data_IF_271486601499
#
_entry.id   IF_271486601499
#
_cell.length_a   1.000
_cell.length_b   1.000
_cell.length_c   1.000
_cell.angle_alpha   90.00
_cell.angle_beta   90.00
_cell.angle_gamma   90.00
#
_symmetry.space_group_name_H-M   'P 1'
#
loop_
_entity.id
_entity.type
_entity.pdbx_description
1 polymer ?
#
# COMPACT_ATOMS: atom_id res chain seq x y z
N UNK A 1 47.11 -39.11 -3.01
CA UNK A 1 46.26 -37.50 -3.10
C UNK A 1 45.52 -37.46 -4.18
N UNK A 2 46.15 -37.86 -5.39
CA UNK A 2 45.02 -36.86 -6.92
C UNK A 2 43.88 -37.51 -6.80
N UNK A 3 43.34 -38.71 -6.34
CA UNK A 3 42.05 -39.01 -6.52
C UNK A 3 41.14 -38.65 -5.83
N UNK A 4 41.53 -37.84 -4.74
CA UNK A 4 40.62 -37.62 -3.33
C UNK A 4 40.15 -35.77 -4.21
N UNK A 5 41.22 -35.16 -4.87
CA UNK A 5 41.06 -34.08 -5.47
C UNK A 5 40.09 -33.97 -6.64
N UNK A 6 40.12 -35.28 -7.28
CA UNK A 6 38.98 -35.11 -8.44
C UNK A 6 37.63 -35.29 -7.53
N UNK A 7 37.49 -36.18 -6.85
CA UNK A 7 36.38 -36.52 -6.62
C UNK A 7 35.57 -34.83 -5.49
N UNK A 8 36.50 -34.51 -5.14
CA UNK A 8 35.88 -32.78 -4.57
C UNK A 8 35.86 -32.20 -5.70
N UNK A 9 36.47 -31.98 -6.64
CA UNK A 9 35.92 -31.41 -7.75
C UNK A 9 34.21 -31.54 -8.45
N UNK A 10 34.59 -32.79 -8.54
CA UNK A 10 33.41 -33.48 -9.13
C UNK A 10 32.03 -33.05 -8.43
N UNK A 11 32.00 -33.08 -6.78
CA UNK A 11 31.00 -32.75 -6.33
C UNK A 11 31.06 -31.01 -6.11
N UNK A 12 32.17 -30.40 -6.31
CA UNK A 12 31.61 -28.57 -6.36
C UNK A 12 30.69 -28.90 -7.95
N UNK A 13 31.54 -29.26 -8.79
CA UNK A 13 30.26 -29.22 -10.12
C UNK A 13 28.83 -29.57 -9.86
N UNK A 14 28.55 -30.66 -9.41
CA UNK A 14 27.66 -30.79 -8.99
C UNK A 14 25.92 -30.00 -8.02
N UNK A 15 27.10 -29.29 -7.10
CA UNK A 15 26.57 -27.94 -6.00
C UNK A 15 26.33 -26.63 -6.97
N UNK A 16 27.56 -26.42 -7.92
CA UNK A 16 26.98 -24.95 -8.50
C UNK A 16 25.87 -25.26 -9.78
N UNK A 17 25.23 -26.51 -10.51
CA UNK A 17 24.61 -26.52 -11.14
C UNK A 17 22.91 -25.75 -10.49
N UNK A 18 23.21 -26.95 -9.37
CA UNK A 18 21.89 -26.25 -8.64
C UNK A 18 22.03 -25.01 -8.31
N UNK A 19 22.73 -24.21 -8.21
CA UNK A 19 22.49 -22.76 -7.90
C UNK A 19 22.06 -21.69 -8.79
N UNK A 20 22.34 -22.40 -9.64
CA UNK A 20 21.80 -21.38 -11.45
C UNK A 20 20.60 -21.42 -11.58
N UNK A 21 19.78 -22.62 -11.53
CA UNK A 21 18.06 -22.67 -12.11
C UNK A 21 17.51 -21.24 -11.42
N UNK A 22 17.88 -20.19 -10.75
CA UNK A 22 17.03 -19.17 -9.98
C UNK A 22 16.14 -18.01 -11.06
N UNK A 23 16.21 -19.22 -12.61
CA UNK A 23 15.45 -18.00 -13.49
C UNK A 23 13.49 -18.15 -13.62
N UNK A 24 13.17 -18.76 -13.11
CA UNK A 24 11.81 -19.32 -12.64
C UNK A 24 10.41 -18.10 -12.38
N UNK A 25 10.84 -17.08 -12.22
CA UNK A 25 10.48 -15.91 -12.01
C UNK A 25 10.78 -14.59 -12.42
N UNK A 26 11.15 -14.47 -14.01
CA UNK A 26 11.59 -13.21 -14.88
C UNK A 26 10.41 -12.54 -14.82
N UNK A 27 10.51 -11.30 -13.87
CA UNK A 27 9.84 -10.09 -14.03
C UNK A 27 9.97 -9.16 -15.58
N UNK A 28 8.63 -9.05 -16.43
CA UNK A 28 8.81 -8.43 -17.25
C UNK A 28 8.55 -6.96 -17.31
N UNK A 29 9.75 -6.12 -17.75
CA UNK A 29 9.45 -4.64 -17.14
C UNK A 29 8.29 -3.86 -18.21
N UNK A 30 7.36 -3.30 -17.85
CA UNK A 30 6.41 -2.75 -18.80
C UNK A 30 6.71 -1.06 -18.53
N UNK A 31 7.58 -0.58 -19.21
CA UNK A 31 7.03 1.07 -19.24
C UNK A 31 6.24 1.58 -20.44
N UNK A 32 5.93 2.80 -20.45
CA UNK A 32 6.02 3.57 -19.52
C UNK A 32 4.74 3.59 -18.47
N UNK A 33 4.79 4.16 -17.63
CA UNK A 33 3.75 4.09 -16.22
C UNK A 33 2.66 4.54 -17.59
N UNK A 34 1.06 4.18 -17.66
CA UNK A 34 -0.08 4.49 -18.13
C UNK A 34 -0.72 5.67 -17.57
N UNK A 35 -0.49 6.63 -18.22
CA UNK A 35 -0.97 8.05 -17.93
C UNK A 35 -2.50 8.37 -17.44
N UNK A 36 -3.09 9.14 -16.70
CA UNK A 36 -4.72 9.41 -16.25
C UNK A 36 -5.43 9.24 -17.51
N UNK A 37 -6.67 8.87 -18.31
CA UNK A 37 -7.40 9.57 -19.16
C UNK A 37 -8.65 10.60 -18.86
N UNK A 38 -8.20 11.10 -17.88
CA UNK A 38 -9.31 12.10 -17.55
C UNK A 38 -9.13 13.65 -17.93
N UNK A 39 -10.01 14.33 -18.06
CA UNK A 39 -10.03 15.90 -18.17
C UNK A 39 -9.05 16.25 -17.71
N UNK A 40 -7.37 16.76 -17.86
CA UNK A 40 -6.32 17.45 -17.25
C UNK A 40 -6.95 19.04 -16.76
N UNK A 41 -7.66 18.85 -15.75
CA UNK A 41 -8.11 20.30 -15.32
C UNK A 41 -6.55 21.41 -15.17
N UNK A 42 -6.11 22.14 -15.34
CA UNK A 42 -4.62 22.66 -15.20
C UNK A 42 -4.39 23.14 -13.35
N UNK A 43 -4.41 22.37 -13.09
CA UNK A 43 -4.39 22.52 -11.24
C UNK A 43 -2.71 23.28 -11.45
N UNK A 44 -3.07 24.73 -10.87
CA UNK A 44 -1.85 25.42 -11.11
C UNK A 44 -1.15 25.37 -9.67
N UNK A 45 -0.53 24.56 -9.93
CA UNK A 45 0.70 23.84 -8.96
C UNK A 45 1.85 24.07 -9.41
N UNK A 46 2.92 24.87 -8.64
CA UNK A 46 4.25 24.99 -8.45
C UNK A 46 4.48 23.77 -8.22
N UNK A 47 5.90 23.33 -9.08
CA UNK A 47 6.76 22.28 -9.33
C UNK A 47 6.43 21.36 -7.41
N UNK A 48 7.46 22.38 -6.92
CA UNK A 48 7.54 22.13 -5.04
C UNK A 48 5.98 21.38 -4.42
N UNK A 49 4.44 22.34 -4.81
CA UNK A 49 3.69 21.71 -4.34
C UNK A 49 3.21 20.39 -4.86
N UNK A 50 3.77 19.85 -6.25
CA UNK A 50 3.48 18.76 -6.87
C UNK A 50 4.44 18.23 -6.14
N UNK A 51 5.42 18.37 -6.20
CA UNK A 51 6.09 16.92 -5.21
C UNK A 51 6.00 17.07 -4.07
N UNK A 52 5.07 17.73 -3.30
CA UNK A 52 4.64 17.70 -1.91
C UNK A 52 3.65 16.71 -1.90
N UNK A 53 2.54 16.45 -2.94
CA UNK A 53 1.39 15.72 -2.95
C UNK A 53 1.91 14.16 -2.99
N UNK A 54 3.21 13.47 -3.02
CA UNK A 54 3.42 12.49 -3.52
C UNK A 54 4.34 11.91 -2.74
N UNK A 55 4.84 12.82 -1.37
CA UNK A 55 5.89 12.49 -0.31
C UNK A 55 5.20 12.51 1.07
N UNK A 56 5.37 11.73 2.13
CA UNK A 56 4.58 11.62 3.17
C UNK A 56 5.84 13.02 4.67
N UNK A 57 4.59 12.83 5.02
CA UNK A 57 5.05 14.26 5.89
C UNK A 57 4.68 13.65 7.41
N UNK A 58 5.31 14.52 8.64
CA UNK A 58 4.68 13.86 9.95
C UNK A 58 3.47 14.50 9.95
N UNK A 59 2.97 14.04 11.07
CA UNK A 59 1.18 14.37 11.35
C UNK A 59 0.19 13.44 12.45
N UNK A 60 -0.81 13.31 12.75
CA UNK A 60 -1.85 13.18 13.35
C UNK A 60 -2.30 11.25 12.96
N UNK A 61 -2.20 10.62 11.68
CA UNK A 61 -2.72 9.96 10.69
C UNK A 61 -1.39 8.92 10.91
N UNK A 62 -1.75 7.55 10.21
CA UNK A 62 -0.41 7.05 9.89
C UNK A 62 0.29 6.97 8.77
N UNK A 63 -0.74 8.03 7.63
CA UNK A 63 0.48 8.53 6.99
C UNK A 63 -0.22 9.67 6.47
N UNK A 64 0.40 11.29 6.57
CA UNK A 64 -0.10 12.82 5.85
C UNK A 64 0.58 12.78 4.82
N UNK A 65 -0.21 13.97 3.59
CA UNK A 65 0.37 14.70 2.99
C UNK A 65 0.05 15.83 3.21
N UNK A 66 1.28 16.97 3.21
CA UNK A 66 1.04 18.70 3.66
C UNK A 66 0.40 19.18 2.98
N UNK A 67 -0.50 19.99 3.75
CA UNK A 67 -1.55 21.10 3.44
C UNK A 67 -0.28 22.15 2.31
N UNK A 68 -1.23 22.52 1.40
CA UNK A 68 -1.01 23.40 0.27
C UNK A 68 -1.91 24.96 0.43
N UNK A 69 -1.54 25.80 1.18
CA UNK A 69 -2.33 26.87 2.08
C UNK A 69 -2.66 28.01 0.25
N UNK A 70 -1.56 28.04 -0.10
CA UNK A 70 -2.25 29.14 -1.67
C UNK A 70 -3.44 28.14 -1.74
N UNK A 71 -3.67 27.41 -2.34
CA UNK A 71 -4.89 26.49 -2.77
C UNK A 71 -6.09 26.53 -1.86
N UNK A 72 -5.89 26.59 -0.65
CA UNK A 72 -6.91 26.30 0.56
C UNK A 72 -6.81 24.73 0.90
N UNK A 73 -5.66 24.08 0.05
CA UNK A 73 -5.94 22.51 0.63
C UNK A 73 -5.35 22.24 2.07
N UNK A 74 -5.95 21.22 2.18
CA UNK A 74 -5.60 21.24 4.21
C UNK A 74 -4.56 19.97 4.35
N UNK A 75 -4.36 19.37 3.49
CA UNK A 75 -3.57 18.34 3.46
C UNK A 75 -4.00 16.89 3.19
N UNK A 76 -4.11 15.55 3.52
CA UNK A 76 -4.17 14.56 3.00
C UNK A 76 -4.14 13.44 4.74
N UNK A 77 -5.20 13.02 4.81
CA UNK A 77 -5.38 12.58 6.26
C UNK A 77 -5.28 10.88 5.98
N UNK A 78 -4.43 10.13 6.06
CA UNK A 78 -4.51 8.30 5.94
C UNK A 78 -4.29 7.33 6.91
N UNK A 79 -5.72 6.72 7.43
CA UNK A 79 -5.19 6.17 8.53
C UNK A 79 -5.81 4.43 8.17
N UNK A 80 -5.48 3.93 8.92
CA UNK A 80 -5.72 2.58 9.28
C UNK A 80 -6.80 2.27 10.04
N UNK A 81 -8.22 1.13 9.92
CA UNK A 81 -7.44 -0.01 9.52
C UNK A 81 -8.59 -0.69 8.92
N UNK A 82 -8.73 -2.01 8.38
CA UNK A 82 -9.62 -2.44 7.34
C UNK A 82 -11.01 -2.70 8.62
N UNK A 83 -10.42 -2.96 10.06
CA UNK A 83 -11.62 -2.83 10.37
C UNK A 83 -12.24 -1.98 11.66
N UNK A 84 -11.57 -0.67 11.18
CA UNK A 84 -12.09 0.49 12.11
C UNK A 84 -10.85 1.28 12.53
N UNK A 85 -11.16 2.91 12.45
CA UNK A 85 -9.81 3.44 12.70
C UNK A 85 -9.29 3.40 14.11
N UNK A 86 -7.55 2.49 13.56
CA UNK A 86 -6.54 2.68 14.83
C UNK A 86 -6.17 3.78 15.20
N UNK A 87 -5.34 3.39 16.06
CA UNK A 87 -4.86 4.57 17.71
C UNK A 87 -5.84 5.61 17.86
N UNK A 88 -7.31 5.72 17.92
CA UNK A 88 -8.00 6.30 18.02
C UNK A 88 -8.95 6.24 19.34
N UNK A 89 -9.43 6.65 20.14
CA UNK A 89 -10.08 7.23 21.09
C UNK A 89 -11.67 6.94 20.93
N UNK A 90 -13.03 6.09 21.39
CA UNK A 90 -14.13 6.31 20.95
C UNK A 90 -14.55 6.11 19.69
N UNK A 91 -13.68 4.84 19.20
CA UNK A 91 -14.34 3.99 18.15
C UNK A 91 -14.76 2.72 18.08
N UNK A 92 -15.35 1.62 16.68
CA UNK A 92 -15.74 1.01 16.75
C UNK A 92 -15.06 0.03 16.14
N UNK A 93 -14.45 -1.27 16.85
CA UNK A 93 -13.71 -1.89 15.87
C UNK A 93 -14.96 -3.57 15.47
N UNK A 94 -14.79 -3.23 14.27
CA UNK A 94 -15.80 -4.11 13.59
C UNK A 94 -15.71 -5.43 13.43
N UNK A 95 -16.22 -6.51 13.41
CA UNK A 95 -15.99 -7.56 12.74
C UNK A 95 -14.37 -7.71 11.47
N UNK A 96 -13.58 -8.40 11.67
CA UNK A 96 -12.34 -8.54 10.80
C UNK A 96 -13.32 -8.98 9.27
N UNK A 97 -12.32 -8.74 8.57
CA UNK A 97 -12.88 -9.46 6.91
C UNK A 97 -13.43 -10.91 6.98
N UNK A 98 -12.30 -11.47 7.63
CA UNK A 98 -12.31 -12.88 7.46
C UNK A 98 -13.99 -13.23 8.20
N UNK A 99 -14.44 -13.10 9.33
CA UNK A 99 -15.52 -12.80 10.06
C UNK A 99 -16.63 -12.56 9.27
N UNK A 100 -16.65 -11.33 8.35
CA UNK A 100 -17.62 -10.58 8.18
C UNK A 100 -17.81 -11.55 6.28
N UNK A 101 -16.45 -12.00 5.58
CA UNK A 101 -16.73 -12.66 4.74
C UNK A 101 -17.73 -14.12 5.12
N UNK A 102 -17.47 -14.64 6.38
CA UNK A 102 -18.28 -15.94 6.43
C UNK A 102 -19.85 -15.65 6.49
N UNK A 103 -20.23 -14.53 6.36
CA UNK A 103 -21.92 -14.27 6.76
C UNK A 103 -22.10 -14.63 5.24
N UNK A 104 -21.23 -14.57 3.82
CA UNK A 104 -21.83 -14.51 2.31
C UNK A 104 -22.98 -13.81 2.27
N UNK A 105 -22.85 -12.43 3.24
CA UNK A 105 -23.85 -11.29 2.96
C UNK A 105 -23.64 -10.11 2.58
N UNK A 106 -24.20 -10.02 1.07
CA UNK A 106 -23.46 -8.77 0.63
C UNK A 106 -23.67 -7.24 1.50
N UNK A 107 -25.17 -7.71 1.94
CA UNK A 107 -26.24 -6.15 2.55
C UNK A 107 -25.24 -5.71 3.65
N UNK A 108 -25.03 -6.67 4.49
CA UNK A 108 -23.71 -6.62 5.83
C UNK A 108 -22.87 -6.26 5.44
N UNK A 109 -21.98 -7.21 4.46
CA UNK A 109 -20.94 -6.33 3.94
C UNK A 109 -21.04 -4.43 3.75
N UNK A 110 -21.98 -4.28 2.96
CA UNK A 110 -22.17 -3.04 2.54
C UNK A 110 -22.28 -1.60 3.65
N UNK A 111 -23.01 -2.24 4.70
CA UNK A 111 -23.45 -1.92 5.90
C UNK A 111 -22.27 -1.41 6.86
N UNK A 112 -21.20 -2.32 7.42
CA UNK A 112 -20.15 -2.65 7.67
C UNK A 112 -19.10 -1.26 7.38
N UNK A 113 -19.18 -1.02 5.57
CA UNK A 113 -18.20 -0.46 4.97
C UNK A 113 -18.48 1.26 5.06
N UNK A 114 -19.98 1.35 5.28
CA UNK A 114 -20.67 2.84 5.54
C UNK A 114 -20.29 3.15 7.24
N UNK A 115 -20.51 1.85 7.82
CA UNK A 115 -20.47 2.50 9.43
C UNK A 115 -19.17 3.01 9.20
N UNK A 116 -17.76 1.44 9.13
CA UNK A 116 -16.23 2.34 8.90
C UNK A 116 -16.30 3.85 8.58
N UNK A 117 -17.03 4.21 7.22
CA UNK A 117 -16.73 5.02 6.19
C UNK A 117 -16.88 6.34 7.30
N UNK A 118 -18.36 6.74 7.98
CA UNK A 118 -19.15 7.50 9.09
C UNK A 118 -17.64 7.88 10.34
N UNK A 119 -17.46 6.77 10.44
CA UNK A 119 -16.35 6.75 12.00
C UNK A 119 -15.09 7.42 11.03
N UNK A 120 -14.57 7.33 10.17
CA UNK A 120 -13.08 7.65 9.17
C UNK A 120 -13.18 8.91 9.46
N UNK A 121 -14.57 9.36 8.93
CA UNK A 121 -15.17 10.43 8.24
C UNK A 121 -14.94 11.51 9.44
N UNK A 122 -15.99 11.38 10.40
CA UNK A 122 -15.77 11.79 11.90
C UNK A 122 -14.79 12.38 12.35
N UNK A 123 -13.83 11.63 12.51
CA UNK A 123 -12.63 11.77 13.03
C UNK A 123 -11.43 12.77 11.95
N UNK A 124 -11.99 13.05 11.01
CA UNK A 124 -11.53 13.85 10.01
C UNK A 124 -10.24 12.96 9.00
N UNK A 125 -10.57 11.62 8.63
CA UNK A 125 -9.67 10.98 8.28
C UNK A 125 -10.41 11.01 6.26
N UNK A 126 -9.19 11.48 5.59
CA UNK A 126 -9.15 10.94 4.46
C UNK A 126 -9.76 10.10 3.51
N UNK A 127 -8.45 9.23 3.30
CA UNK A 127 -8.35 7.87 2.94
C UNK A 127 -8.01 6.48 4.38
N UNK A 128 -9.01 5.61 4.24
CA UNK A 128 -9.08 4.67 4.98
C UNK A 128 -8.06 3.67 4.12
N UNK A 129 -7.42 2.45 5.28
CA UNK A 129 -6.61 1.29 4.53
C UNK A 129 -6.57 0.30 5.41
#
# INVERSE_FOLDING_TARGET
>A
MARVQCLLALLASTHLAIAQNGSHLKMIPVYPSPPMTGKNDDFKLTLEEKSSLVDGTDGPCGGNIAPIPRLSFKGICLQDSPLGVREADFVTTFPPGITAGASFDRAMIRERGLLMAEEFRAKGINIAW
#
